data_IF_757291448043
#
_entry.id   IF_757291448043
#
_cell.length_a   1.000
_cell.length_b   1.000
_cell.length_c   1.000
_cell.angle_alpha   90.00
_cell.angle_beta   90.00
_cell.angle_gamma   90.00
#
_symmetry.space_group_name_H-M   'P 1'
#
loop_
_entity.id
_entity.type
_entity.pdbx_description
1 polymer ?
#
# COMPACT_ATOMS: atom_id res chain seq x y z
N UNK A 1 8.25 5.44 35.46
CA UNK A 1 7.39 5.20 34.37
C UNK A 1 7.97 4.54 33.34
N UNK A 2 7.30 2.88 33.16
CA UNK A 2 8.31 1.91 32.49
C UNK A 2 8.03 2.29 31.42
N UNK A 3 8.72 2.70 30.46
CA UNK A 3 8.75 2.77 28.39
C UNK A 3 8.40 1.46 28.56
N UNK A 4 7.30 0.27 28.50
CA UNK A 4 6.80 -0.66 27.55
C UNK A 4 7.89 -0.09 26.82
N UNK A 5 9.09 -1.45 26.56
CA UNK A 5 9.83 -1.89 25.23
C UNK A 5 8.75 -2.59 24.11
N UNK A 6 7.86 -1.74 23.60
CA UNK A 6 6.79 -2.11 22.84
C UNK A 6 7.75 -2.98 21.26
N UNK A 7 7.74 -4.04 21.41
CA UNK A 7 8.87 -4.87 20.49
C UNK A 7 7.65 -4.87 19.44
N UNK A 8 7.61 -3.96 18.22
CA UNK A 8 6.75 -3.74 17.13
C UNK A 8 6.96 -4.79 16.01
N UNK A 9 6.04 -6.00 16.16
CA UNK A 9 5.91 -7.13 15.71
C UNK A 9 5.72 -7.10 14.30
N UNK A 10 6.49 -8.14 13.43
CA UNK A 10 6.54 -8.04 11.88
C UNK A 10 5.31 -7.53 11.49
N UNK A 11 4.25 -7.89 12.26
CA UNK A 11 2.59 -6.93 11.27
C UNK A 11 2.51 -5.48 11.66
N UNK A 12 3.21 -5.12 12.70
CA UNK A 12 3.17 -3.31 12.53
C UNK A 12 4.45 -3.00 11.58
N UNK A 13 5.30 -3.73 11.64
CA UNK A 13 6.21 -3.26 10.24
C UNK A 13 5.31 -2.65 9.03
N UNK A 14 5.34 -4.08 8.58
CA UNK A 14 4.44 -4.58 7.35
C UNK A 14 3.49 -3.86 7.15
N UNK A 15 2.57 -3.32 8.24
CA UNK A 15 1.66 -1.91 8.25
C UNK A 15 2.10 -0.53 7.79
N UNK A 16 3.45 -0.18 8.93
CA UNK A 16 3.87 0.83 8.56
C UNK A 16 4.58 1.17 7.31
N UNK A 17 4.96 0.01 6.87
CA UNK A 17 5.60 0.05 5.52
C UNK A 17 4.36 0.20 4.23
N UNK A 18 3.47 -0.81 4.28
CA UNK A 18 2.30 -0.55 3.90
C UNK A 18 1.98 1.03 3.59
N UNK A 19 1.60 1.25 4.71
CA UNK A 19 1.02 3.18 5.14
C UNK A 19 1.94 3.82 3.75
N UNK A 20 3.48 3.74 3.95
CA UNK A 20 4.48 4.58 3.17
C UNK A 20 4.30 4.29 2.12
N UNK A 21 4.44 2.86 1.51
CA UNK A 21 4.21 2.77 -0.27
C UNK A 21 2.74 3.43 -0.74
N UNK A 22 1.85 3.12 -0.10
CA UNK A 22 0.47 3.99 0.08
C UNK A 22 0.05 5.11 -0.39
N UNK A 23 1.31 5.90 0.69
CA UNK A 23 1.01 7.41 0.34
C UNK A 23 2.03 8.04 -0.56
N UNK A 24 3.47 6.82 -0.58
CA UNK A 24 3.95 7.42 -1.88
C UNK A 24 3.10 6.89 -3.34
N UNK A 25 2.27 6.33 -3.12
CA UNK A 25 1.70 6.15 -4.85
C UNK A 25 0.43 7.23 -5.00
N UNK A 26 -0.21 7.46 -3.97
CA UNK A 26 -1.28 8.83 -3.80
C UNK A 26 -0.93 9.65 -4.03
N UNK A 27 0.87 10.30 -3.74
CA UNK A 27 1.31 11.48 -4.28
C UNK A 27 1.78 11.31 -5.63
N UNK A 28 2.12 10.23 -6.16
CA UNK A 28 2.47 10.01 -7.82
C UNK A 28 1.01 10.00 -8.46
N UNK A 29 -0.06 9.22 -8.02
CA UNK A 29 -1.12 9.75 -8.68
C UNK A 29 -2.53 9.80 -7.80
N UNK A 30 -2.65 11.12 -7.38
CA UNK A 30 -4.12 11.53 -6.87
C UNK A 30 -5.21 11.27 -7.18
N UNK A 31 -5.50 10.46 -8.08
CA UNK A 31 -6.97 9.51 -8.76
C UNK A 31 -6.50 8.06 -8.30
N UNK A 32 -5.67 7.49 -7.42
CA UNK A 32 -5.62 6.72 -6.47
C UNK A 32 -6.62 6.73 -5.59
N UNK A 33 -6.82 8.39 -5.17
CA UNK A 33 -7.85 8.84 -3.84
C UNK A 33 -9.45 8.81 -4.12
N UNK A 34 -9.48 8.15 -5.35
CA UNK A 34 -11.25 7.95 -5.58
C UNK A 34 -11.45 6.06 -5.74
N UNK A 35 -9.82 5.71 -5.64
CA UNK A 35 -10.63 4.46 -5.72
C UNK A 35 -10.62 3.44 -3.85
N UNK A 36 -11.48 2.62 -3.69
CA UNK A 36 -11.31 2.35 -2.47
C UNK A 36 -9.72 1.83 -1.77
N UNK A 37 -10.14 2.56 -0.28
CA UNK A 37 -8.56 2.84 0.20
C UNK A 37 -8.17 1.45 0.87
N UNK A 38 -9.12 1.25 1.28
CA UNK A 38 -9.22 -0.35 2.08
C UNK A 38 -8.67 -1.91 0.81
N UNK A 39 -9.03 -1.56 -0.24
CA UNK A 39 -9.04 -2.16 -1.41
C UNK A 39 -6.87 -2.41 -1.51
N UNK A 40 -7.18 -1.16 -2.12
CA UNK A 40 -5.57 -0.71 -2.21
C UNK A 40 -4.39 -1.38 -0.78
N UNK A 41 -5.00 -0.68 0.62
CA UNK A 41 -3.96 -1.03 1.36
C UNK A 41 -3.93 -3.00 1.44
N UNK A 42 -4.90 -3.37 1.13
CA UNK A 42 -5.01 -4.84 1.15
C UNK A 42 -4.12 -5.05 0.00
N UNK A 43 -4.11 -5.31 -1.11
CA UNK A 43 -3.18 -5.40 -2.58
C UNK A 43 -1.99 -5.26 -1.98
N UNK A 44 -1.13 -3.60 -1.68
CA UNK A 44 -0.46 -3.39 -0.58
C UNK A 44 0.37 -3.86 0.06
N UNK A 45 -0.26 -4.78 1.14
CA UNK A 45 0.09 -5.46 2.47
C UNK A 45 0.22 -6.59 1.04
N UNK A 46 -0.75 -7.06 0.58
CA UNK A 46 -0.25 -8.86 -0.16
C UNK A 46 0.46 -8.62 -0.84
N UNK A 47 1.41 -7.81 -1.89
CA UNK A 47 2.73 -7.44 -2.55
C UNK A 47 3.75 -7.51 -1.65
N UNK A 48 3.81 -6.49 -0.41
CA UNK A 48 4.17 -6.60 0.68
C UNK A 48 5.07 -7.92 1.27
N UNK A 49 3.61 -8.90 1.45
CA UNK A 49 4.09 -10.11 1.71
C UNK A 49 4.53 -11.19 1.12
N UNK A 50 4.15 -11.19 -0.25
CA UNK A 50 4.75 -11.51 -1.23
C UNK A 50 6.71 -11.56 -1.44
N UNK A 51 6.77 -10.62 -0.60
CA UNK A 51 8.60 -10.02 -1.03
C UNK A 51 8.64 -8.97 -2.06
N UNK A 52 7.89 -8.56 -2.79
CA UNK A 52 7.98 -7.62 -3.50
C UNK A 52 8.38 -5.90 -3.01
N UNK A 53 9.10 -5.30 -3.53
CA UNK A 53 10.05 -3.88 -3.57
C UNK A 53 8.98 -3.07 -3.19
N UNK A 54 8.86 -2.03 -2.21
CA UNK A 54 8.19 -0.84 -1.74
C UNK A 54 7.64 -0.22 -3.49
N UNK A 55 8.72 0.29 -4.40
CA UNK A 55 8.15 0.81 -5.49
C UNK A 55 7.65 0.13 -6.46
N UNK A 56 8.10 -1.35 -6.78
CA UNK A 56 7.47 -2.00 -7.45
C UNK A 56 5.86 -2.16 -7.41
N UNK A 57 5.80 -2.01 -5.94
CA UNK A 57 4.44 -2.12 -5.74
C UNK A 57 3.59 -0.87 -5.60
N UNK A 58 4.39 0.27 -5.45
CA UNK A 58 3.54 1.62 -5.92
C UNK A 58 3.78 1.55 -7.50
N UNK A 59 4.72 1.05 -8.25
CA UNK A 59 4.81 0.74 -9.89
C UNK A 59 3.39 0.25 -10.08
N UNK A 60 2.87 -0.94 -9.58
CA UNK A 60 2.10 -1.75 -9.79
C UNK A 60 0.28 -1.32 -9.25
N UNK A 61 0.21 -0.38 -7.82
CA UNK A 61 -1.04 -0.04 -7.85
C UNK A 61 -1.20 0.91 -8.41
N UNK A 62 -0.43 2.11 -9.27
CA UNK A 62 -0.51 3.14 -10.03
C UNK A 62 -0.90 2.52 -11.77
N UNK A 63 -0.16 1.41 -11.99
CA UNK A 63 -1.02 0.73 -13.11
C UNK A 63 -1.95 0.48 -13.26
N UNK A 64 -2.15 -0.49 -11.90
CA UNK A 64 -3.70 -1.24 -12.21
C UNK A 64 -4.80 -0.50 -11.61
N UNK A 65 -4.86 0.95 -11.24
CA UNK A 65 -6.02 1.56 -10.79
C UNK A 65 -5.33 3.33 -11.51
N UNK A 66 -4.53 3.71 -12.69
CA UNK A 66 -4.34 4.78 -13.45
C UNK A 66 -5.02 4.15 -14.98
N UNK A 67 -5.86 2.83 -14.83
CA UNK A 67 -6.73 2.69 -15.91
C UNK A 67 -8.25 2.89 -15.43
N UNK A 68 -8.64 4.01 -15.50
CA UNK A 68 -10.34 4.29 -14.98
C UNK A 68 -11.35 3.22 -16.12
N UNK A 69 -10.73 2.04 -16.67
CA UNK A 69 -11.63 2.00 -17.95
C UNK A 69 -11.04 0.43 -18.11
N UNK A 70 -10.99 -0.59 -17.29
CA UNK A 70 -11.33 -1.97 -17.65
C UNK A 70 -11.60 -3.16 -16.49
N UNK A 71 -13.14 -2.87 -16.58
CA UNK A 71 -13.88 -4.08 -16.31
C UNK A 71 -15.50 -3.34 -16.62
N UNK A 72 -15.70 -3.32 -18.09
CA UNK A 72 -17.24 -3.53 -18.29
C UNK A 72 -16.54 -4.37 -19.42
N UNK A 73 -17.17 -5.26 -18.96
CA UNK A 73 -17.74 -6.33 -19.87
C UNK A 73 -17.61 -7.50 -19.36
#
# INVERSE_FOLDING_TARGET
MSLKNRKITAIERVKSKALRVALNAFRKNPALGECQAKQLFTEIVSKLQQGMDEEAVVNFVIQSHAQPNQLSL
#
